data_IF_989567718557
#
_entry.id   IF_989567718557
#
_cell.length_a   1.000
_cell.length_b   1.000
_cell.length_c   1.000
_cell.angle_alpha   90.00
_cell.angle_beta   90.00
_cell.angle_gamma   90.00
#
_symmetry.space_group_name_H-M   'P 1'
#
loop_
_entity.id
_entity.type
_entity.pdbx_description
1 polymer ?
#
# COMPACT_ATOMS: atom_id res chain seq x y z
N UNK A 1 -20.72 -29.70 -22.61
CA UNK A 1 -20.73 -28.59 -21.87
C UNK A 1 -19.40 -28.08 -21.36
N UNK A 2 -19.01 -27.20 -21.46
CA UNK A 2 -18.19 -26.05 -21.54
C UNK A 2 -17.94 -25.15 -20.54
N UNK A 3 -18.02 -25.35 -19.53
CA UNK A 3 -18.10 -24.70 -18.24
C UNK A 3 -17.24 -22.96 -18.97
N UNK A 4 -17.83 -22.16 -19.30
CA UNK A 4 -17.32 -21.02 -19.60
C UNK A 4 -17.08 -20.05 -18.53
N UNK A 5 -15.99 -20.61 -17.75
CA UNK A 5 -15.71 -19.33 -16.60
C UNK A 5 -15.51 -18.01 -17.20
N UNK A 6 -16.66 -17.39 -17.26
CA UNK A 6 -16.84 -15.97 -17.09
C UNK A 6 -15.76 -15.21 -16.16
N UNK A 7 -14.78 -15.46 -16.62
CA UNK A 7 -13.60 -14.36 -15.93
C UNK A 7 -14.11 -13.38 -15.83
N UNK A 8 -13.83 -12.34 -15.07
CA UNK A 8 -14.73 -11.13 -14.42
C UNK A 8 -13.51 -10.44 -15.27
N UNK A 9 -14.10 -9.82 -16.12
CA UNK A 9 -13.64 -8.58 -17.13
C UNK A 9 -13.05 -7.22 -16.31
N UNK A 10 -13.55 -6.83 -14.91
CA UNK A 10 -13.42 -6.15 -13.66
C UNK A 10 -11.99 -5.33 -13.74
N UNK A 11 -11.56 -4.66 -13.89
CA UNK A 11 -9.92 -4.33 -13.80
C UNK A 11 -9.34 -4.91 -12.43
N UNK A 12 -8.67 -5.42 -12.09
CA UNK A 12 -8.39 -5.73 -10.55
C UNK A 12 -6.81 -5.21 -10.04
N UNK A 13 -6.32 -5.21 -9.11
CA UNK A 13 -5.23 -4.62 -8.41
C UNK A 13 -4.64 -5.45 -7.16
N UNK A 14 -3.69 -6.21 -7.42
CA UNK A 14 -3.08 -7.34 -6.50
C UNK A 14 -1.89 -6.80 -5.72
N UNK A 15 -2.13 -6.73 -4.31
CA UNK A 15 -1.14 -6.36 -3.51
C UNK A 15 -1.03 -7.56 -2.14
N UNK A 16 0.03 -7.74 -2.52
CA UNK A 16 1.41 -8.65 -1.18
C UNK A 16 2.67 -8.23 -1.36
N UNK A 17 2.63 -8.45 -0.21
CA UNK A 17 3.69 -8.68 0.71
C UNK A 17 5.05 -9.62 0.82
N UNK A 18 6.51 -9.83 0.73
CA UNK A 18 6.64 -11.16 1.35
C UNK A 18 8.03 -10.81 1.15
N UNK A 19 8.92 -11.46 2.23
CA UNK A 19 10.78 -11.35 2.54
C UNK A 19 10.92 -9.82 2.02
N UNK A 20 10.17 -8.68 2.41
CA UNK A 20 10.67 -7.08 2.54
C UNK A 20 10.45 -7.02 1.21
N UNK A 21 9.92 -7.26 0.26
CA UNK A 21 9.08 -7.10 -0.77
C UNK A 21 7.81 -7.08 -1.12
N UNK A 22 7.38 -5.66 -1.55
CA UNK A 22 6.31 -5.18 -1.78
C UNK A 22 5.34 -5.71 -3.33
N UNK A 23 4.95 -6.45 -3.53
CA UNK A 23 4.66 -6.86 -5.29
C UNK A 23 3.14 -5.95 -5.30
N UNK A 24 2.88 -5.36 -6.82
CA UNK A 24 2.17 -4.58 -6.77
C UNK A 24 1.68 -4.85 -8.45
N UNK A 25 0.64 -5.81 -8.97
CA UNK A 25 0.21 -6.34 -10.38
C UNK A 25 -1.11 -5.38 -10.32
N UNK A 26 -1.44 -4.64 -10.88
CA UNK A 26 -2.61 -4.20 -11.92
C UNK A 26 -3.44 -5.16 -13.27
N UNK A 27 -4.04 -5.27 -13.38
CA UNK A 27 -4.91 -5.78 -15.03
C UNK A 27 -6.13 -5.49 -15.25
N UNK A 28 -5.87 -5.14 -16.21
CA UNK A 28 -7.20 -4.82 -17.04
C UNK A 28 -7.33 -4.81 -18.48
N UNK A 29 -8.47 -6.00 -19.24
CA UNK A 29 -8.53 -6.68 -20.42
C UNK A 29 -7.19 -6.85 -21.11
N UNK A 30 -6.63 -7.71 -21.12
CA UNK A 30 -5.16 -8.14 -20.79
C UNK A 30 -4.15 -7.77 -20.58
N UNK A 31 -4.05 -6.81 -20.47
CA UNK A 31 -2.95 -5.76 -19.55
C UNK A 31 -2.40 -6.30 -18.46
N UNK A 32 -1.33 -6.42 -18.06
CA UNK A 32 -0.88 -6.65 -16.82
C UNK A 32 0.68 -5.71 -16.25
N UNK A 33 0.06 -4.92 -15.59
CA UNK A 33 1.58 -4.06 -14.97
C UNK A 33 2.06 -4.95 -13.73
N UNK A 34 3.47 -4.59 -13.84
CA UNK A 34 3.82 -5.35 -12.33
C UNK A 34 4.88 -4.55 -11.44
N UNK A 35 4.87 -4.37 -10.65
CA UNK A 35 5.53 -3.29 -9.92
C UNK A 35 6.44 -4.07 -8.09
N UNK A 36 7.72 -3.87 -7.96
CA UNK A 36 8.18 -4.35 -6.38
C UNK A 36 8.63 -3.19 -6.12
N UNK A 37 8.34 -2.85 -4.92
CA UNK A 37 8.96 -2.39 -4.10
C UNK A 37 9.90 -3.23 -3.15
N UNK A 38 11.25 -2.83 -2.71
CA UNK A 38 12.22 -3.39 -2.68
C UNK A 38 12.30 -2.31 -0.78
N UNK A 39 11.79 -3.02 -0.02
CA UNK A 39 11.88 -2.39 1.47
C UNK A 39 13.41 -1.94 1.94
N UNK A 40 14.20 -2.80 2.45
CA UNK A 40 15.48 -2.41 2.10
C UNK A 40 15.85 -1.80 1.79
N UNK A 41 16.01 -1.82 0.46
CA UNK A 41 16.58 -0.41 -0.35
C UNK A 41 15.81 1.13 -0.28
N UNK A 42 14.64 0.67 0.24
CA UNK A 42 13.87 1.92 0.62
C UNK A 42 14.78 2.66 1.84
N UNK A 43 14.46 1.49 2.69
CA UNK A 43 15.00 1.74 4.44
C UNK A 43 16.15 2.47 4.01
N UNK A 44 16.91 1.52 3.48
CA UNK A 44 18.89 2.15 3.41
C UNK A 44 18.65 4.01 2.98
N UNK A 45 18.11 3.69 1.69
CA UNK A 45 17.85 5.61 1.13
C UNK A 45 17.89 6.62 1.81
N UNK A 46 15.92 6.36 2.72
CA UNK A 46 15.66 7.09 3.73
C UNK A 46 16.75 7.25 4.74
N UNK A 47 17.78 6.59 5.47
CA UNK A 47 18.58 6.79 6.66
C UNK A 47 20.01 7.38 5.91
N UNK A 48 20.30 6.89 4.76
CA UNK A 48 21.34 7.82 4.26
C UNK A 48 20.93 9.24 4.20
N UNK A 49 19.61 9.45 3.69
CA UNK A 49 19.44 10.86 3.26
C UNK A 49 18.71 11.43 4.29
N UNK A 50 18.34 10.79 5.63
CA UNK A 50 17.84 11.57 6.63
C UNK A 50 16.38 12.06 6.60
N UNK A 51 15.60 10.86 5.57
CA UNK A 51 14.16 11.05 5.38
C UNK A 51 13.47 10.35 7.12
N UNK A 52 12.35 10.92 7.03
CA UNK A 52 11.21 9.97 7.19
C UNK A 52 10.67 8.86 6.39
N UNK A 53 11.00 7.41 7.42
CA UNK A 53 10.91 6.66 6.74
C UNK A 53 9.63 6.01 6.04
N UNK A 54 9.01 5.91 7.35
CA UNK A 54 7.49 5.77 6.58
C UNK A 54 6.77 6.21 5.70
N UNK A 55 6.72 7.89 6.53
CA UNK A 55 6.10 9.19 5.17
C UNK A 55 6.28 8.92 3.82
N UNK A 56 8.23 8.62 3.46
CA UNK A 56 8.59 8.05 2.59
C UNK A 56 8.08 6.95 1.62
N UNK A 57 7.84 5.98 2.67
CA UNK A 57 7.22 4.84 2.10
C UNK A 57 6.01 5.20 1.69
N UNK A 58 5.17 5.73 2.36
CA UNK A 58 3.41 5.76 2.09
C UNK A 58 3.70 6.41 0.37
N UNK A 59 4.24 7.84 0.45
CA UNK A 59 4.41 8.24 -0.77
C UNK A 59 4.56 7.31 -1.95
N UNK A 60 5.78 6.80 -1.41
CA UNK A 60 6.57 6.00 -2.82
C UNK A 60 5.35 5.17 -3.24
N UNK A 61 4.46 4.13 -2.16
CA UNK A 61 3.48 3.14 -2.62
C UNK A 61 2.29 3.82 -3.32
N UNK A 62 2.28 5.29 -2.59
CA UNK A 62 0.50 5.50 -3.31
C UNK A 62 0.89 5.63 -4.73
N UNK A 63 2.04 6.30 -5.48
CA UNK A 63 2.58 6.81 -6.68
C UNK A 63 2.93 5.22 -7.55
N UNK A 64 3.77 4.45 -6.51
CA UNK A 64 3.74 3.03 -7.63
C UNK A 64 2.39 2.26 -7.92
N UNK A 65 1.37 2.75 -6.62
CA UNK A 65 -0.22 1.85 -7.36
C UNK A 65 -0.92 2.55 -8.10
N UNK A 66 -0.85 4.12 -8.17
CA UNK A 66 -0.95 4.98 -9.33
C UNK A 66 0.02 4.68 -10.85
N UNK A 67 0.99 4.43 -10.56
CA UNK A 67 1.77 3.98 -11.85
C UNK A 67 1.40 2.29 -12.43
N UNK A 68 1.37 1.81 -11.42
CA UNK A 68 0.63 0.71 -12.10
C UNK A 68 -0.45 0.62 -12.92
N UNK A 69 -1.62 0.92 -12.29
CA UNK A 69 -2.86 1.13 -12.52
C UNK A 69 -3.07 2.20 -13.98
N UNK A 70 -1.70 3.01 -14.12
CA UNK A 70 -1.85 4.09 -15.38
C UNK A 70 -1.14 3.46 -16.62
N UNK A 71 -0.75 2.12 -16.01
CA UNK A 71 0.24 1.49 -17.20
C UNK A 71 -0.54 0.24 -17.99
N UNK A 72 -1.93 -0.34 -17.22
CA UNK A 72 -2.72 -0.67 -17.91
C UNK A 72 -4.51 0.06 -18.14
N UNK A 73 -4.34 0.76 -17.20
CA UNK A 73 -5.72 2.41 -18.01
C UNK A 73 -4.91 3.13 -18.03
N UNK A 74 -4.90 4.04 -18.78
CA UNK A 74 -4.17 5.74 -18.82
C UNK A 74 -5.58 6.28 -18.56
N UNK A 75 -5.35 6.87 -17.34
CA UNK A 75 -6.10 8.13 -16.69
C UNK A 75 -6.19 9.40 -16.21
N UNK A 76 -6.58 10.33 -16.02
CA UNK A 76 -6.52 11.56 -15.55
C UNK A 76 -6.71 11.69 -14.15
N UNK A 77 -7.76 11.17 -13.36
CA UNK A 77 -8.22 11.26 -12.01
C UNK A 77 -7.36 9.57 -11.37
N UNK A 78 -6.79 9.59 -10.59
CA UNK A 78 -6.93 8.59 -9.52
C UNK A 78 -7.01 8.76 -8.26
N UNK A 79 -7.87 8.08 -7.89
CA UNK A 79 -8.12 8.22 -6.36
C UNK A 79 -7.83 6.70 -5.50
N UNK A 80 -7.26 6.71 -4.51
CA UNK A 80 -6.72 5.95 -3.70
C UNK A 80 -7.43 6.27 -1.94
N UNK A 81 -8.16 5.34 -0.96
CA UNK A 81 -8.77 4.95 -0.27
C UNK A 81 -8.50 3.87 0.89
N UNK A 82 -7.37 4.41 1.76
CA UNK A 82 -7.06 3.40 2.48
C UNK A 82 -7.26 3.73 4.30
N UNK A 83 -7.32 2.83 4.95
CA UNK A 83 -7.17 3.33 6.62
C UNK A 83 -5.93 2.82 7.33
N UNK A 84 -5.23 3.30 7.92
CA UNK A 84 -3.81 3.43 8.30
C UNK A 84 -4.21 2.99 9.52
N UNK A 85 -3.73 2.14 10.49
CA UNK A 85 -3.24 1.72 11.78
C UNK A 85 -1.93 1.27 12.34
N UNK A 86 -1.57 2.27 13.46
CA UNK A 86 -0.11 1.90 13.76
C UNK A 86 -0.27 1.91 15.48
N UNK A 87 0.90 0.96 15.70
CA UNK A 87 0.98 0.33 17.33
C UNK A 87 1.65 1.71 17.96
N UNK A 88 1.78 2.83 17.43
CA UNK A 88 3.26 3.87 17.82
C UNK A 88 2.14 5.29 17.20
N UNK A 89 3.16 6.18 17.44
CA UNK A 89 3.03 7.32 16.26
C UNK A 89 4.19 6.92 14.85
N UNK A 90 3.84 7.40 13.71
CA UNK A 90 4.03 6.58 12.59
C UNK A 90 5.64 6.06 12.45
N UNK A 91 6.64 7.34 12.61
CA UNK A 91 7.98 6.54 12.51
C UNK A 91 8.31 5.60 13.55
N UNK A 92 7.78 5.47 14.69
CA UNK A 92 7.93 5.21 16.32
C UNK A 92 7.27 3.63 16.13
N UNK A 93 6.82 3.83 15.02
CA UNK A 93 5.69 2.17 14.95
C UNK A 93 6.42 1.10 14.54
N UNK A 94 6.17 -0.02 15.56
CA UNK A 94 7.27 -1.71 14.98
C UNK A 94 5.97 -2.78 13.66
N UNK A 95 4.51 -1.95 14.12
CA UNK A 95 3.54 -2.28 13.39
C UNK A 95 2.60 -1.09 12.40
N UNK A 96 2.61 -1.12 11.52
CA UNK A 96 2.03 -0.63 10.72
C UNK A 96 0.71 -1.05 9.62
N UNK A 97 -0.61 -1.14 9.35
CA UNK A 97 -1.14 -1.72 9.13
C UNK A 97 -2.09 -0.68 8.42
N UNK A 98 -2.49 -0.78 6.68
CA UNK A 98 -2.67 -0.66 5.62
C UNK A 98 -4.20 -1.49 5.12
N UNK A 99 -5.27 -0.92 5.15
CA UNK A 99 -6.71 -1.24 4.66
C UNK A 99 -7.50 -0.60 3.61
N UNK A 100 -7.13 -1.55 2.74
CA UNK A 100 -7.63 -0.54 1.20
C UNK A 100 -8.81 -1.01 1.44
N UNK A 101 -9.77 1.13 1.03
CA UNK A 101 -10.96 0.74 1.05
C UNK A 101 -11.10 0.56 -0.29
N UNK A 102 -11.10 1.65 -1.21
CA UNK A 102 -11.16 2.23 -2.48
C UNK A 102 -10.03 1.89 -3.47
N UNK A 103 -9.96 2.34 -4.63
CA UNK A 103 -8.74 2.26 -5.73
C UNK A 103 -9.44 2.47 -6.76
N UNK A 104 -9.92 3.73 -7.52
CA UNK A 104 -10.75 3.94 -9.02
C UNK A 104 -9.38 4.61 -9.20
N UNK A 105 -9.81 4.42 -10.33
CA UNK A 105 -9.20 5.15 -11.49
C UNK A 105 -10.15 6.11 -12.93
N UNK A 106 -10.33 7.09 -13.16
CA UNK A 106 -11.74 7.82 -14.13
C UNK A 106 -13.29 7.08 -13.69
N UNK A 107 -13.34 7.05 -12.20
CA UNK A 107 -14.69 6.43 -12.07
C UNK A 107 -14.88 4.76 -12.40
N UNK A 108 -13.61 4.26 -12.03
CA UNK A 108 -13.57 3.22 -12.71
C UNK A 108 -12.86 2.44 -11.59
N UNK A 109 -13.64 1.74 -10.85
CA UNK A 109 -13.26 0.58 -9.17
C UNK A 109 -12.31 -0.60 -10.17
N UNK A 110 -11.34 -0.93 -8.81
CA UNK A 110 -10.26 -1.80 -9.31
C UNK A 110 -10.89 -2.97 -8.37
N UNK A 111 -10.76 -4.37 -8.72
CA UNK A 111 -10.84 -5.39 -7.65
C UNK A 111 -9.76 -5.45 -6.92
N UNK A 112 -9.49 -5.52 -5.64
CA UNK A 112 -8.62 -5.33 -4.84
C UNK A 112 -8.57 -6.75 -4.20
N UNK A 113 -7.07 -7.53 -4.87
CA UNK A 113 -6.99 -8.73 -4.42
C UNK A 113 -5.40 -8.79 -2.80
N UNK A 114 -5.73 -8.82 -1.65
CA UNK A 114 -5.24 -8.65 -0.81
C UNK A 114 -5.13 -6.93 -0.46
N UNK A 115 -6.66 -7.12 0.21
CA UNK A 115 -6.81 -5.60 0.57
C UNK A 115 -5.99 -4.81 1.89
N UNK A 116 -5.40 -6.20 2.76
CA UNK A 116 -4.04 -5.72 3.80
C UNK A 116 -3.36 -5.68 3.57
N UNK A 117 -2.30 -4.63 3.92
CA UNK A 117 -1.07 -4.60 3.82
C UNK A 117 -0.21 -4.68 5.44
N UNK A 118 0.18 -5.32 5.83
CA UNK A 118 1.05 -5.43 7.06
C UNK A 118 1.72 -5.14 7.18
N UNK A 119 2.92 -3.93 7.93
CA UNK A 119 4.13 -4.15 7.30
C UNK A 119 4.84 -4.24 9.37
N UNK A 120 5.39 -5.71 9.72
CA UNK A 120 5.68 -5.82 10.71
C UNK A 120 7.60 -5.25 10.71
N UNK A 121 7.91 -5.36 12.05
CA UNK A 121 9.50 -5.30 12.38
C UNK A 121 9.43 -5.13 13.83
N UNK A 122 10.55 -5.35 14.08
CA UNK A 122 10.97 -5.54 14.92
C UNK A 122 10.77 -4.46 16.54
N UNK A 123 9.92 -5.12 17.74
CA UNK A 123 9.82 -3.97 19.01
C UNK A 123 11.01 -3.32 19.70
N UNK A 124 11.31 -2.90 19.43
CA UNK A 124 12.38 -2.44 20.27
C UNK A 124 12.38 -1.43 20.93
N UNK A 125 11.02 -0.98 20.96
CA UNK A 125 10.63 0.28 21.96
C UNK A 125 10.69 0.19 23.37
N UNK A 126 11.50 0.68 24.29
CA UNK A 126 11.21 0.77 25.87
C UNK A 126 10.56 0.65 26.45
N UNK A 127 10.48 -0.18 27.66
CA UNK A 127 9.11 -0.16 28.26
C UNK A 127 8.36 0.79 28.61
N UNK A 128 8.86 2.32 28.61
CA UNK A 128 8.45 3.59 29.37
C UNK A 128 7.46 4.03 27.91
N UNK A 129 7.89 3.68 26.55
CA UNK A 129 7.33 4.19 25.01
C UNK A 129 5.66 3.08 25.02
N UNK A 130 6.39 2.22 25.26
CA UNK A 130 5.62 0.46 25.40
C UNK A 130 4.33 1.30 26.23
N UNK A 131 4.51 1.59 27.19
CA UNK A 131 3.13 1.95 28.07
C UNK A 131 2.49 3.05 27.67
N UNK A 132 3.27 4.20 27.09
CA UNK A 132 2.36 5.52 26.76
C UNK A 132 1.80 5.62 25.61
N UNK A 133 2.36 4.27 24.71
CA UNK A 133 2.33 3.83 22.76
C UNK A 133 0.76 4.21 22.60
N UNK A 134 -0.14 4.50 23.56
CA UNK A 134 -1.81 4.16 23.42
C UNK A 134 -2.24 5.87 23.00
N UNK A 135 -1.34 6.62 23.60
CA UNK A 135 -2.06 8.27 22.99
C UNK A 135 -1.30 8.54 21.80
N UNK A 136 -0.10 7.58 21.21
CA UNK A 136 0.23 8.58 20.09
C UNK A 136 -0.35 7.20 18.93
N UNK A 137 -0.80 6.34 19.17
CA UNK A 137 -1.35 5.21 17.99
C UNK A 137 -2.20 6.35 16.84
N UNK A 138 -1.92 6.04 15.90
CA UNK A 138 -3.22 6.39 14.48
C UNK A 138 -3.71 5.23 14.31
N UNK A 139 -5.22 5.76 13.76
CA UNK A 139 -6.00 5.39 13.36
C UNK A 139 -6.81 6.41 12.62
N UNK A 140 -6.20 6.84 11.08
CA UNK A 140 -6.84 7.25 10.35
C UNK A 140 -7.63 7.03 9.09
N UNK A 141 -8.14 7.51 8.30
CA UNK A 141 -8.44 7.08 7.21
C UNK A 141 -8.08 8.29 6.02
N UNK A 142 -7.12 7.45 5.07
CA UNK A 142 -6.47 8.54 4.37
C UNK A 142 -7.43 8.36 2.69
N UNK A 143 -7.72 9.56 2.13
CA UNK A 143 -8.72 9.56 1.00
C UNK A 143 -7.90 10.52 -0.04
N UNK A 144 -7.11 9.96 -0.89
CA UNK A 144 -6.13 11.22 -1.87
C UNK A 144 -6.80 11.07 -3.27
N UNK A 145 -6.77 12.06 -4.18
CA UNK A 145 -7.02 11.86 -5.32
C UNK A 145 -5.29 12.77 -5.90
N UNK A 146 -5.03 12.13 -6.80
CA UNK A 146 -3.56 12.11 -7.52
C UNK A 146 -3.63 12.50 -8.90
#
# INVERSE_FOLDING_TARGET
>A
MEDSVTLSNSPSLRITASHGVIKLAAKNKGEVSIRNIQLKLLWGYCWWQGLPEMETFLELFENAVKKVIYDVLPNHEFLIDYDIETNDGLEESSIVILTFNEICADQISFELIGDVLALDGPDDRGSFSKLTSFRRKIKENVRKTL
#
